data_IF_588322301443
#
_entry.id   IF_588322301443
#
_cell.length_a   1.000
_cell.length_b   1.000
_cell.length_c   1.000
_cell.angle_alpha   90.00
_cell.angle_beta   90.00
_cell.angle_gamma   90.00
#
_symmetry.space_group_name_H-M   'P 1'
#
loop_
_entity.id
_entity.type
_entity.pdbx_description
1 polymer ?
#
# COMPACT_ATOMS: atom_id res chain seq x y z
N UNK A 1 -42.74 35.93 89.24
CA UNK A 1 -40.87 36.32 89.19
C UNK A 1 -40.40 36.04 88.43
N UNK A 2 -39.97 36.83 87.06
CA UNK A 2 -39.21 36.41 86.46
C UNK A 2 -37.27 36.07 86.75
N UNK A 3 -37.25 35.31 85.57
CA UNK A 3 -35.80 35.45 85.02
C UNK A 3 -35.23 35.54 83.92
N UNK A 4 -34.91 36.16 83.18
CA UNK A 4 -33.56 36.46 82.32
C UNK A 4 -33.47 35.32 81.24
N UNK A 5 -33.64 36.14 79.61
CA UNK A 5 -32.85 35.79 78.72
C UNK A 5 -31.23 36.33 78.22
N UNK A 6 -30.78 34.71 78.29
CA UNK A 6 -29.42 34.86 77.85
C UNK A 6 -29.24 34.14 76.78
N UNK A 7 -29.18 35.41 75.18
CA UNK A 7 -28.99 35.01 74.13
C UNK A 7 -27.45 35.02 73.98
N UNK A 8 -27.14 33.46 73.44
CA UNK A 8 -25.59 33.13 72.98
C UNK A 8 -26.10 33.37 71.19
N UNK A 9 -25.15 34.24 70.98
CA UNK A 9 -24.96 34.29 69.64
C UNK A 9 -24.04 33.28 69.18
N UNK A 10 -24.27 32.57 68.26
CA UNK A 10 -23.35 31.32 67.57
C UNK A 10 -22.99 32.49 65.89
N UNK A 11 -21.57 32.92 66.15
CA UNK A 11 -21.29 33.25 64.74
C UNK A 11 -21.19 31.87 64.30
N UNK A 12 -21.95 31.74 62.42
CA UNK A 12 -21.52 30.87 61.81
C UNK A 12 -20.00 31.22 60.93
N UNK A 13 -19.23 31.08 60.96
CA UNK A 13 -17.89 31.17 59.91
C UNK A 13 -18.33 30.37 58.82
N UNK A 14 -18.63 30.54 57.78
CA UNK A 14 -19.22 30.03 56.92
C UNK A 14 -17.33 29.83 55.92
N UNK A 15 -16.93 28.78 55.86
CA UNK A 15 -15.77 28.49 55.61
C UNK A 15 -15.64 28.60 53.75
N UNK A 16 -15.49 29.02 53.04
CA UNK A 16 -15.73 28.65 51.25
C UNK A 16 -14.61 28.44 51.21
N UNK A 17 -14.31 27.24 51.37
CA UNK A 17 -13.06 26.10 50.11
C UNK A 17 -13.35 26.21 48.97
N UNK A 18 -12.90 27.40 48.70
CA UNK A 18 -12.33 27.07 46.74
C UNK A 18 -11.91 25.54 46.24
N UNK A 19 -12.31 24.94 45.84
CA UNK A 19 -12.14 23.85 45.35
C UNK A 19 -11.62 24.74 44.15
N UNK A 20 -10.16 24.87 43.86
CA UNK A 20 -9.21 24.59 42.47
C UNK A 20 -9.24 23.38 41.76
N UNK A 21 -10.31 23.40 40.68
CA UNK A 21 -10.13 22.27 39.84
C UNK A 21 -8.86 22.61 39.20
N UNK A 22 -8.39 21.63 39.04
CA UNK A 22 -6.61 21.81 38.01
C UNK A 22 -7.60 21.65 36.82
N UNK A 23 -7.37 22.66 35.79
CA UNK A 23 -7.31 22.80 34.76
C UNK A 23 -6.46 21.44 33.74
N UNK A 24 -7.22 20.39 33.72
CA UNK A 24 -6.64 19.23 32.75
C UNK A 24 -6.72 19.75 31.74
N UNK A 25 -6.28 20.84 30.78
CA UNK A 25 -6.09 20.89 29.52
C UNK A 25 -5.16 20.14 29.13
N UNK A 26 -4.59 18.99 29.10
CA UNK A 26 -3.81 18.14 28.48
C UNK A 26 -4.00 17.96 27.25
N UNK A 27 -2.92 19.51 26.58
CA UNK A 27 -3.23 19.45 25.30
C UNK A 27 -2.65 18.09 24.45
N UNK A 28 -2.81 17.30 23.81
CA UNK A 28 -2.60 16.25 23.29
C UNK A 28 -1.87 16.33 22.36
N UNK A 29 -0.46 16.70 22.34
CA UNK A 29 0.37 16.88 21.29
C UNK A 29 0.18 16.32 19.97
N UNK A 30 -0.08 16.93 19.29
CA UNK A 30 -0.31 16.59 17.54
C UNK A 30 0.53 15.66 17.43
N UNK A 31 0.16 14.19 17.39
CA UNK A 31 0.30 13.11 17.00
C UNK A 31 1.32 13.07 15.51
N UNK A 32 2.41 13.43 15.53
CA UNK A 32 3.00 13.69 14.44
C UNK A 32 2.69 12.60 13.14
N UNK A 33 2.30 12.62 12.10
CA UNK A 33 1.89 11.62 11.10
C UNK A 33 3.45 10.60 10.64
N UNK A 34 2.73 9.25 11.51
CA UNK A 34 4.36 8.51 11.12
C UNK A 34 5.21 8.77 9.53
N UNK A 35 6.00 8.84 9.28
CA UNK A 35 6.66 8.59 8.18
C UNK A 35 6.17 7.54 7.09
N UNK A 36 5.50 7.79 6.52
CA UNK A 36 5.08 6.93 5.69
C UNK A 36 6.26 6.13 4.76
N UNK A 37 6.72 4.90 4.78
CA UNK A 37 7.85 3.96 4.36
C UNK A 37 6.74 3.70 3.11
N UNK A 38 7.86 3.66 1.97
CA UNK A 38 6.64 3.37 0.37
C UNK A 38 6.98 1.78 0.51
N UNK A 39 5.90 1.48 -0.72
CA UNK A 39 5.72 0.31 -0.73
C UNK A 39 6.51 0.18 -2.01
N UNK A 40 7.58 -0.62 -2.04
CA UNK A 40 8.95 -1.23 -3.31
C UNK A 40 8.15 -2.17 -4.05
N UNK A 41 8.11 -1.58 -5.08
CA UNK A 41 7.26 -2.11 -6.42
C UNK A 41 8.20 -2.52 -7.85
N UNK A 42 8.35 -3.80 -8.06
CA UNK A 42 8.61 -3.93 -9.47
C UNK A 42 7.64 -4.16 -10.34
N UNK A 43 7.76 -3.72 -11.98
CA UNK A 43 7.10 -3.72 -12.84
C UNK A 43 7.69 -4.94 -13.80
N UNK A 44 6.97 -6.01 -14.07
CA UNK A 44 7.20 -7.04 -15.03
C UNK A 44 6.71 -6.90 -16.38
N UNK A 45 7.22 -6.22 -17.46
CA UNK A 45 6.18 -6.31 -18.74
C UNK A 45 6.15 -4.84 -19.01
N UNK A 46 6.00 -4.14 -20.03
CA UNK A 46 5.40 -3.04 -20.61
C UNK A 46 4.58 -3.20 -21.73
N UNK A 47 4.57 -4.14 -21.91
CA UNK A 47 3.25 -4.90 -22.98
C UNK A 47 1.58 -4.32 -23.31
N UNK A 48 1.40 -4.22 -21.80
CA UNK A 48 -0.48 -4.10 -21.47
C UNK A 48 -0.09 -2.73 -21.82
N UNK A 49 -1.22 -2.13 -21.83
CA UNK A 49 -1.25 -0.35 -21.95
C UNK A 49 -1.79 0.49 -20.85
N UNK A 50 -2.47 -0.88 -19.69
CA UNK A 50 -2.78 -0.10 -18.31
C UNK A 50 -1.29 0.22 -17.84
N UNK A 51 0.10 -0.02 -17.89
CA UNK A 51 1.11 0.26 -17.40
C UNK A 51 1.50 1.76 -17.99
N UNK A 52 0.65 2.01 -18.74
CA UNK A 52 0.97 3.63 -18.87
C UNK A 52 0.17 4.76 -18.05
N UNK A 53 -1.25 4.09 -17.66
CA UNK A 53 -2.20 4.84 -17.15
C UNK A 53 -1.78 4.64 -15.42
N UNK A 54 -1.32 3.58 -14.91
CA UNK A 54 -0.57 2.92 -13.39
C UNK A 54 0.83 4.56 -13.28
N UNK A 55 1.69 4.38 -14.55
CA UNK A 55 2.84 5.02 -14.11
C UNK A 55 2.57 6.76 -14.21
N UNK A 56 1.49 6.96 -14.93
CA UNK A 56 1.19 8.26 -14.93
C UNK A 56 0.23 8.85 -13.39
N UNK A 57 -0.20 7.92 -12.76
CA UNK A 57 -1.48 7.88 -11.81
C UNK A 57 -0.19 7.95 -10.66
N UNK A 58 0.70 7.27 -10.32
CA UNK A 58 1.68 6.85 -9.52
C UNK A 58 2.89 7.04 -9.25
N UNK A 59 3.78 7.96 -10.36
CA UNK A 59 5.30 7.62 -10.05
C UNK A 59 5.37 8.77 -8.82
N UNK A 60 4.28 9.70 -8.63
CA UNK A 60 4.86 10.66 -7.31
C UNK A 60 4.26 10.72 -6.16
N UNK A 61 3.50 9.39 -5.89
CA UNK A 61 2.86 9.23 -4.79
C UNK A 61 4.36 8.62 -3.63
N UNK A 62 3.81 9.54 -2.98
CA UNK A 62 4.78 9.57 -1.32
C UNK A 62 4.92 7.82 -1.00
N UNK A 63 3.93 6.85 -1.08
CA UNK A 63 3.62 6.02 -0.33
C UNK A 63 3.56 4.30 -1.45
N UNK A 64 4.26 4.78 -2.55
CA UNK A 64 4.79 3.50 -3.44
C UNK A 64 6.38 4.51 -4.35
N UNK A 65 7.14 3.47 -4.02
CA UNK A 65 8.68 3.54 -4.50
C UNK A 65 8.23 2.43 -6.29
N UNK A 66 8.93 2.68 -7.53
CA UNK A 66 8.95 1.70 -7.95
C UNK A 66 10.77 1.65 -8.29
N UNK A 67 11.02 0.49 -8.17
CA UNK A 67 12.62 0.45 -7.77
C UNK A 67 13.13 -0.60 -9.30
N UNK A 68 12.42 -1.13 -9.81
CA UNK A 68 13.04 -1.87 -11.01
C UNK A 68 11.85 -2.07 -12.12
N UNK A 69 12.45 -2.41 -13.11
CA UNK A 69 11.15 -2.19 -14.38
C UNK A 69 12.20 -3.56 -15.05
N UNK A 70 11.36 -4.59 -15.09
CA UNK A 70 11.99 -5.72 -16.32
C UNK A 70 11.41 -5.67 -17.74
N UNK A 71 11.95 -5.68 -18.78
CA UNK A 71 11.35 -5.39 -20.12
C UNK A 71 12.83 -6.03 -20.67
N UNK A 72 12.28 -6.79 -21.86
CA UNK A 72 13.15 -7.75 -22.52
C UNK A 72 13.34 -6.83 -23.91
N UNK A 73 12.23 -6.28 -24.08
CA UNK A 73 12.49 -5.45 -25.24
C UNK A 73 13.20 -4.43 -25.14
N UNK A 74 14.34 -3.84 -25.62
CA UNK A 74 15.27 -2.55 -25.40
C UNK A 74 14.36 -1.12 -26.13
N UNK A 75 13.64 -1.16 -27.18
CA UNK A 75 13.16 -0.23 -27.72
C UNK A 75 12.13 0.03 -27.12
N UNK A 76 10.97 -0.64 -26.36
CA UNK A 76 9.98 -0.48 -25.52
C UNK A 76 10.34 -0.27 -24.14
N UNK A 77 12.07 -0.27 -23.54
CA UNK A 77 12.14 -0.33 -22.09
C UNK A 77 12.51 1.14 -22.80
N UNK A 78 12.94 1.51 -23.77
CA UNK A 78 13.80 3.02 -23.88
C UNK A 78 12.71 3.89 -24.04
N UNK A 79 11.68 3.40 -24.89
CA UNK A 79 10.47 4.14 -24.82
C UNK A 79 9.50 4.65 -23.40
N UNK A 80 9.45 3.61 -22.62
CA UNK A 80 9.04 4.31 -21.41
C UNK A 80 10.00 5.10 -20.56
N UNK A 81 10.96 4.83 -20.41
CA UNK A 81 11.95 5.51 -19.61
C UNK A 81 11.79 7.20 -20.72
N UNK A 82 12.34 7.07 -21.42
CA UNK A 82 12.17 8.87 -22.23
C UNK A 82 10.74 9.75 -21.47
N UNK A 83 9.73 8.47 -21.96
CA UNK A 83 8.06 9.01 -21.96
C UNK A 83 7.88 9.09 -20.61
N UNK A 84 8.43 8.62 -19.20
CA UNK A 84 7.70 8.74 -17.85
C UNK A 84 9.04 9.26 -17.25
N UNK A 85 10.39 9.56 -17.77
CA UNK A 85 11.45 10.36 -17.31
C UNK A 85 11.79 9.41 -16.13
N UNK A 86 12.08 8.08 -16.28
CA UNK A 86 12.34 7.01 -15.14
C UNK A 86 13.99 6.84 -15.98
N UNK A 87 14.49 7.01 -14.09
CA UNK A 87 16.41 6.28 -14.41
C UNK A 87 16.22 4.46 -15.24
N UNK A 88 17.35 4.91 -15.90
CA UNK A 88 17.48 4.22 -16.85
C UNK A 88 18.38 2.83 -15.95
N UNK A 89 19.31 2.97 -14.54
CA UNK A 89 19.38 2.12 -13.88
C UNK A 89 18.58 1.28 -13.14
N UNK A 90 17.03 1.77 -13.08
CA UNK A 90 16.37 0.57 -12.81
C UNK A 90 15.51 -0.56 -13.76
N UNK A 91 15.76 0.05 -15.13
CA UNK A 91 15.61 -1.19 -16.22
C UNK A 91 16.84 -1.83 -16.02
N UNK A 92 16.27 -3.33 -16.33
CA UNK A 92 16.73 -4.95 -16.49
C UNK A 92 16.07 -5.71 -17.62
N UNK A 93 16.71 -6.29 -18.41
CA UNK A 93 16.04 -7.37 -19.24
C UNK A 93 15.90 -8.59 -18.84
N UNK A 94 15.21 -8.96 -17.34
CA UNK A 94 14.85 -10.03 -16.92
C UNK A 94 14.14 -10.01 -15.75
N UNK A 95 12.88 -10.63 -15.10
CA UNK A 95 12.59 -10.71 -13.83
C UNK A 95 13.32 -11.06 -12.97
N UNK A 96 14.33 -12.38 -13.03
CA UNK A 96 15.08 -13.20 -12.19
C UNK A 96 16.19 -11.93 -11.76
N UNK A 97 16.79 -11.22 -12.42
CA UNK A 97 17.79 -10.02 -12.25
C UNK A 97 17.50 -8.63 -11.72
N UNK A 98 16.00 -8.45 -11.73
CA UNK A 98 15.09 -7.01 -11.19
C UNK A 98 15.13 -7.56 -9.86
N UNK A 99 14.32 -8.89 -9.78
CA UNK A 99 14.29 -9.01 -8.05
C UNK A 99 14.74 -9.32 -7.23
N UNK A 100 16.69 -10.03 -7.89
CA UNK A 100 17.85 -10.16 -6.80
C UNK A 100 18.51 -8.84 -6.78
N UNK A 101 18.44 -8.07 -7.68
CA UNK A 101 19.27 -6.44 -7.76
C UNK A 101 18.01 -5.62 -7.07
N UNK A 102 16.88 -5.70 -6.87
CA UNK A 102 15.76 -4.57 -6.33
C UNK A 102 15.02 -5.20 -4.83
N UNK A 103 15.15 -6.50 -5.07
CA UNK A 103 14.18 -7.12 -3.94
C UNK A 103 12.89 -6.27 -3.23
N UNK A 104 12.26 -6.06 -4.16
CA UNK A 104 10.92 -5.66 -4.43
C UNK A 104 9.64 -6.33 -3.32
N UNK A 105 9.01 -5.76 -3.14
CA UNK A 105 7.87 -6.35 -1.92
C UNK A 105 6.84 -6.72 -2.87
N UNK A 106 6.09 -6.41 -4.00
CA UNK A 106 5.37 -6.64 -4.71
C UNK A 106 6.25 -6.87 -5.97
N UNK A 107 5.45 -7.27 -7.04
CA UNK A 107 6.03 -7.04 -8.88
C UNK A 107 4.35 -7.24 -8.89
N UNK A 108 3.93 -5.65 -10.13
CA UNK A 108 3.15 -5.79 -10.62
C UNK A 108 2.90 -6.01 -12.49
N UNK A 109 2.35 -7.01 -12.99
CA UNK A 109 2.46 -8.15 -14.28
C UNK A 109 1.88 -7.45 -15.33
N UNK A 110 2.81 -6.68 -15.96
CA UNK A 110 1.70 -5.96 -17.52
C UNK A 110 2.32 -6.61 -18.65
N UNK A 111 3.06 -7.70 -18.79
CA UNK A 111 3.41 -8.79 -19.81
C UNK A 111 1.86 -8.91 -20.76
N UNK A 112 2.26 -9.56 -21.66
CA UNK A 112 1.08 -10.41 -22.74
C UNK A 112 0.86 -11.66 -21.34
N UNK A 113 -0.59 -12.51 -21.95
CA UNK A 113 -0.85 -13.29 -21.05
C UNK A 113 -0.07 -14.86 -20.77
N UNK A 114 0.32 -15.05 -21.91
CA UNK A 114 1.12 -16.18 -22.15
C UNK A 114 2.38 -16.29 -20.98
N UNK A 115 3.12 -14.92 -20.62
CA UNK A 115 4.23 -14.65 -19.84
C UNK A 115 3.94 -14.56 -18.56
N UNK A 116 2.54 -14.46 -18.00
CA UNK A 116 2.20 -14.29 -16.26
C UNK A 116 2.87 -15.39 -15.77
N UNK A 117 2.70 -16.98 -16.24
CA UNK A 117 3.13 -18.04 -15.28
C UNK A 117 4.67 -18.22 -14.78
N UNK A 118 5.15 -17.36 -16.30
CA UNK A 118 6.81 -17.85 -15.95
C UNK A 118 7.10 -16.71 -15.17
N UNK A 119 6.61 -15.41 -15.16
CA UNK A 119 6.77 -14.04 -13.92
C UNK A 119 6.49 -14.77 -12.74
N UNK A 120 4.92 -15.34 -12.66
CA UNK A 120 4.44 -15.66 -11.46
C UNK A 120 5.43 -16.57 -10.68
N UNK A 121 6.35 -17.42 -11.45
CA UNK A 121 6.99 -19.05 -10.89
C UNK A 121 8.52 -18.06 -10.62
N UNK A 122 9.13 -17.32 -11.28
CA UNK A 122 10.23 -16.03 -10.70
C UNK A 122 9.55 -15.94 -9.30
N UNK A 123 8.53 -14.99 -9.43
CA UNK A 123 8.29 -14.08 -8.25
C UNK A 123 8.30 -15.35 -7.27
N UNK A 124 7.10 -16.40 -7.22
CA UNK A 124 7.61 -17.05 -5.81
C UNK A 124 8.89 -17.64 -5.39
N UNK A 125 9.80 -17.74 -6.80
CA UNK A 125 11.53 -18.78 -6.17
C UNK A 125 11.97 -17.75 -5.00
N UNK A 126 11.39 -16.11 -5.62
CA UNK A 126 12.10 -15.05 -4.54
C UNK A 126 11.06 -14.97 -3.50
N UNK A 127 9.84 -15.28 -3.16
CA UNK A 127 8.78 -15.15 -1.96
C UNK A 127 8.11 -13.53 -2.24
N UNK A 128 8.37 -13.32 -3.88
CA UNK A 128 7.74 -12.11 -3.48
C UNK A 128 6.31 -11.93 -4.70
N UNK A 129 4.91 -11.49 -3.36
CA UNK A 129 3.75 -11.24 -3.86
C UNK A 129 3.78 -10.42 -5.62
N UNK A 130 2.56 -10.76 -5.93
CA UNK A 130 2.50 -10.43 -7.50
C UNK A 130 0.64 -9.62 -7.61
N UNK A 131 0.77 -8.90 -8.11
CA UNK A 131 -0.40 -8.34 -8.91
C UNK A 131 -0.31 -8.17 -10.11
N UNK A 132 -1.11 -8.97 -11.15
CA UNK A 132 -1.29 -8.82 -12.82
C UNK A 132 -2.31 -8.24 -13.12
N UNK A 133 -1.92 -8.11 -14.53
CA UNK A 133 -3.15 -7.96 -15.66
C UNK A 133 -4.35 -9.34 -15.73
N UNK A 134 -5.34 -8.85 -16.19
CA UNK A 134 -6.25 -9.98 -16.81
C UNK A 134 -6.02 -10.64 -18.21
N UNK A 135 -6.38 -12.03 -18.40
CA UNK A 135 -7.02 -12.77 -17.71
C UNK A 135 -5.65 -13.37 -16.95
N UNK A 136 -6.11 -14.04 -15.65
CA UNK A 136 -5.13 -14.72 -15.02
C UNK A 136 -4.32 -15.51 -15.82
N UNK A 137 -4.95 -16.82 -16.65
CA UNK A 137 -3.94 -17.41 -17.56
C UNK A 137 -4.67 -17.74 -18.72
N UNK A 138 -3.24 -18.02 -19.41
CA UNK A 138 -4.09 -18.59 -21.21
C UNK A 138 -4.84 -19.86 -21.19
N UNK A 139 -4.36 -20.97 -20.53
CA UNK A 139 -5.09 -22.37 -19.49
C UNK A 139 -5.10 -22.60 -18.25
N UNK A 140 -5.72 -24.12 -18.22
CA UNK A 140 -5.89 -24.40 -16.55
C UNK A 140 -4.50 -24.94 -16.31
N UNK A 141 -3.63 -25.44 -16.89
CA UNK A 141 -2.46 -25.99 -16.46
C UNK A 141 -1.14 -25.05 -16.37
N UNK A 142 -1.55 -23.35 -16.85
CA UNK A 142 -1.23 -22.58 -16.29
C UNK A 142 -1.47 -21.86 -15.00
N UNK A 143 -3.03 -21.96 -14.84
CA UNK A 143 -3.48 -21.21 -13.52
C UNK A 143 -2.70 -21.98 -12.30
N UNK A 144 -2.95 -23.76 -12.74
CA UNK A 144 -2.60 -24.41 -11.59
C UNK A 144 -1.14 -24.70 -11.36
N UNK A 145 -0.15 -24.22 -12.25
CA UNK A 145 1.17 -24.32 -12.15
C UNK A 145 1.48 -23.16 -11.16
N UNK A 146 0.89 -21.55 -11.89
CA UNK A 146 0.99 -20.40 -10.66
C UNK A 146 0.44 -20.94 -9.31
N UNK A 147 -0.59 -21.29 -9.20
CA UNK A 147 -1.39 -21.84 -7.82
C UNK A 147 -0.47 -22.72 -7.15
N UNK A 148 0.74 -23.84 -7.61
CA UNK A 148 0.93 -24.34 -6.75
C UNK A 148 2.49 -23.36 -6.64
N UNK A 149 3.07 -22.58 -7.81
CA UNK A 149 3.80 -22.20 -7.35
C UNK A 149 3.87 -21.20 -6.52
N UNK A 150 2.45 -20.67 -6.03
CA UNK A 150 2.30 -19.39 -5.26
C UNK A 150 2.25 -19.70 -3.70
N UNK A 151 1.87 -21.04 -3.48
CA UNK A 151 1.93 -22.01 -2.53
C UNK A 151 3.07 -22.30 -2.20
N UNK A 152 4.08 -22.67 -2.91
CA UNK A 152 4.98 -22.99 -2.50
C UNK A 152 6.09 -22.32 -2.03
N UNK A 153 6.21 -20.81 -2.84
CA UNK A 153 6.81 -19.53 -2.53
C UNK A 153 5.66 -18.89 -1.59
N UNK A 154 4.76 -19.01 -0.34
CA UNK A 154 4.13 -18.43 0.05
C UNK A 154 3.66 -16.99 0.10
N UNK A 155 3.58 -16.56 -2.00
CA UNK A 155 2.89 -15.30 -2.11
C UNK A 155 1.62 -15.48 -2.38
N UNK A 156 1.26 -13.62 -2.25
CA UNK A 156 -0.11 -13.81 -2.58
C UNK A 156 -0.32 -13.56 -4.47
N UNK A 157 -1.33 -14.03 -5.22
CA UNK A 157 -1.55 -13.90 -6.54
C UNK A 157 -2.51 -12.76 -6.73
N UNK A 158 -2.77 -11.65 -7.06
CA UNK A 158 -3.67 -11.07 -7.52
C UNK A 158 -3.97 -10.82 -8.53
N UNK A 159 -4.98 -10.87 -9.14
CA UNK A 159 -5.38 -10.24 -10.26
C UNK A 159 -6.60 -9.12 -10.37
N UNK A 160 -6.10 -7.97 -11.75
CA UNK A 160 -6.66 -6.78 -11.66
C UNK A 160 -8.15 -7.01 -12.32
N UNK A 161 -9.06 -7.49 -12.10
CA UNK A 161 -10.28 -7.27 -12.37
C UNK A 161 -11.01 -5.67 -11.77
N UNK A 162 -10.55 -4.75 -12.41
CA UNK A 162 -10.69 -3.21 -12.10
C UNK A 162 -12.07 -2.91 -12.27
N UNK A 163 -12.98 -4.03 -12.84
CA UNK A 163 -14.31 -3.13 -12.88
C UNK A 163 -14.67 -4.14 -11.17
N UNK A 164 -14.14 -4.74 -11.05
CA UNK A 164 -14.93 -5.25 -9.51
C UNK A 164 -15.42 -3.54 -8.64
N UNK A 165 -14.24 -2.70 -8.64
CA UNK A 165 -14.54 -1.72 -8.09
C UNK A 165 -15.15 -0.71 -8.43
N UNK A 166 -15.89 -0.70 -9.51
CA UNK A 166 -16.60 0.60 -9.97
C UNK A 166 -17.45 0.88 -9.14
N UNK A 167 -18.32 2.08 -8.63
CA UNK A 167 -19.27 2.18 -7.92
C UNK A 167 -20.99 1.72 -8.54
N UNK A 168 -20.72 1.60 -9.94
CA UNK A 168 -21.90 0.90 -10.10
C UNK A 168 -22.03 -0.81 -9.99
N UNK A 169 -20.61 -1.49 -10.06
CA UNK A 169 -20.91 -2.96 -9.41
C UNK A 169 -20.66 -2.97 -7.78
N UNK A 170 -20.53 -1.86 -6.72
CA UNK A 170 -20.55 -1.23 -5.41
C UNK A 170 -22.61 -1.11 -5.46
N UNK A 171 -23.09 -0.77 -5.92
CA UNK A 171 -24.71 -0.74 -5.83
C UNK A 171 -25.00 -1.48 -6.46
N UNK A 172 -24.76 -2.67 -6.69
CA UNK A 172 -25.44 -3.95 -7.55
C UNK A 172 -25.49 -4.78 -6.35
N UNK A 173 -24.95 -4.85 -5.57
CA UNK A 173 -24.82 -5.11 -4.10
C UNK A 173 -25.60 -4.60 -2.62
#
# INVERSE_FOLDING_TARGET
MRPSNLLCSLSICAVLAFLARPDASAQSKPVEPAAVVPLRVGIAGLVHGHVSGFLKQNLHRADLQIVGVAEADGQLAAYYESKFNLPHNIFFSGVDEMLEKTKPQAVLIYTNTFDHRSVVEACARHGVSVMMEKPLAVSIEDARAMQAAALQGKIQVLVNYETTWYRSNRAAY
#
